data_IF_337718067946
#
_entry.id   IF_337718067946
#
_cell.length_a   1.000
_cell.length_b   1.000
_cell.length_c   1.000
_cell.angle_alpha   90.00
_cell.angle_beta   90.00
_cell.angle_gamma   90.00
#
_symmetry.space_group_name_H-M   'P 1'
#
loop_
_entity.id
_entity.type
_entity.pdbx_description
1 polymer ?
#
# COMPACT_ATOMS: atom_id res chain seq x y z
N UNK A 1 -13.66 -2.88 0.09
CA UNK A 1 -13.26 -2.42 -1.46
C UNK A 1 -11.57 -2.19 -1.21
N UNK A 2 -10.89 -2.60 -2.35
CA UNK A 2 -9.43 -2.58 -2.19
C UNK A 2 -9.34 -1.42 -3.02
N UNK A 3 -7.83 -1.04 -2.91
CA UNK A 3 -7.02 0.32 -3.31
C UNK A 3 -7.36 0.87 -4.99
N UNK A 4 -7.34 -0.57 -5.45
CA UNK A 4 -7.13 -0.68 -6.89
C UNK A 4 -8.79 0.19 -7.32
N UNK A 5 -9.73 -0.54 -6.42
CA UNK A 5 -11.44 -0.04 -6.94
C UNK A 5 -11.13 1.22 -6.44
N UNK A 6 -11.27 1.74 -5.42
CA UNK A 6 -11.37 2.91 -5.10
C UNK A 6 -10.28 4.03 -5.96
N UNK A 7 -8.93 3.61 -6.61
CA UNK A 7 -8.27 4.36 -7.03
C UNK A 7 -9.26 4.99 -8.35
N UNK A 8 -9.72 3.91 -9.20
CA UNK A 8 -10.39 3.63 -10.10
C UNK A 8 -11.94 4.24 -10.23
N UNK A 9 -12.74 4.60 -9.52
CA UNK A 9 -13.33 5.25 -8.91
C UNK A 9 -12.93 6.67 -8.38
N UNK A 10 -11.78 7.16 -8.33
CA UNK A 10 -11.32 8.47 -7.59
C UNK A 10 -10.95 9.08 -9.25
N UNK A 11 -10.59 8.30 -10.49
CA UNK A 11 -9.68 8.09 -11.36
C UNK A 11 -11.11 8.87 -12.36
N UNK A 12 -11.90 8.11 -12.58
CA UNK A 12 -13.25 7.67 -13.32
C UNK A 12 -14.15 9.31 -12.85
N UNK A 13 -14.30 9.73 -11.07
CA UNK A 13 -14.59 11.05 -10.91
C UNK A 13 -13.98 11.88 -10.74
N UNK A 14 -12.70 12.51 -11.51
CA UNK A 14 -11.75 12.96 -11.48
C UNK A 14 -12.38 14.34 -11.62
N UNK A 15 -12.92 14.37 -13.13
CA UNK A 15 -13.94 15.87 -13.37
C UNK A 15 -14.93 16.60 -12.09
N UNK A 16 -15.43 15.22 -11.37
CA UNK A 16 -16.12 15.78 -10.41
C UNK A 16 -16.01 16.47 -9.09
N UNK A 17 -13.87 16.41 -8.80
CA UNK A 17 -13.84 16.76 -7.67
C UNK A 17 -13.55 18.16 -7.78
N UNK A 18 -13.67 19.08 -6.89
CA UNK A 18 -13.28 20.19 -7.09
C UNK A 18 -11.92 21.04 -7.06
N UNK A 19 -10.92 19.80 -6.23
CA UNK A 19 -9.87 19.85 -6.29
C UNK A 19 -9.63 20.83 -4.43
N UNK A 20 -10.67 20.67 -3.76
CA UNK A 20 -10.50 21.07 -2.57
C UNK A 20 -11.33 20.12 -1.62
N UNK A 21 -11.41 18.99 -1.97
CA UNK A 21 -12.00 17.52 -1.11
C UNK A 21 -10.86 17.12 -0.24
N UNK A 22 -11.44 16.71 1.12
CA UNK A 22 -10.55 15.84 1.56
C UNK A 22 -11.30 14.43 1.80
N UNK A 23 -10.43 13.66 1.22
CA UNK A 23 -10.59 12.09 1.08
C UNK A 23 -10.04 11.44 2.23
N UNK A 24 -11.24 10.66 2.67
CA UNK A 24 -10.86 9.86 3.67
C UNK A 24 -11.44 8.06 2.76
N UNK A 25 -10.23 7.73 2.66
CA UNK A 25 -9.92 6.80 2.04
C UNK A 25 -10.15 5.07 2.50
N UNK A 26 -10.75 4.24 2.67
CA UNK A 26 -10.35 3.07 3.82
C UNK A 26 -10.30 1.41 2.73
N UNK A 27 -8.91 1.16 2.24
CA UNK A 27 -8.82 0.24 1.27
C UNK A 27 -8.68 -1.11 2.32
N UNK A 28 -9.05 -2.41 1.66
CA UNK A 28 -8.59 -3.79 1.88
C UNK A 28 -7.81 -4.19 1.10
N UNK A 29 -6.40 -3.89 0.84
CA UNK A 29 -5.20 -4.36 0.44
C UNK A 29 -5.83 -3.02 -1.22
N UNK A 30 -4.38 -3.17 -1.57
CA UNK A 30 -3.99 -2.40 -3.08
C UNK A 30 -3.84 -0.64 -2.30
N UNK A 31 -3.01 -0.85 -1.52
CA UNK A 31 -2.66 0.09 -0.98
C UNK A 31 -1.50 1.15 -1.74
N UNK A 32 -0.78 0.68 -2.41
CA UNK A 32 0.36 0.91 -3.59
C UNK A 32 -0.59 2.02 -4.19
N UNK A 33 -1.05 1.25 -5.44
CA UNK A 33 -1.68 2.26 -6.41
C UNK A 33 -2.25 3.15 -5.94
N UNK A 34 -3.34 2.71 -5.21
CA UNK A 34 -4.28 4.02 -4.71
C UNK A 34 -3.06 5.06 -3.75
N UNK A 35 -2.11 4.89 -3.27
CA UNK A 35 -1.21 6.23 -2.71
C UNK A 35 -0.39 7.05 -3.71
N UNK A 36 -0.19 5.85 -5.39
CA UNK A 36 0.48 6.04 -6.13
C UNK A 36 -0.40 7.38 -6.79
N UNK A 37 -1.88 7.13 -6.81
CA UNK A 37 -3.07 8.13 -7.64
C UNK A 37 -3.07 9.21 -6.80
N UNK A 38 -2.66 9.27 -5.33
CA UNK A 38 -2.72 10.07 -4.76
C UNK A 38 -1.57 11.15 -5.33
N UNK A 39 -0.38 10.50 -5.06
CA UNK A 39 0.77 11.75 -5.19
C UNK A 39 0.54 12.08 -6.40
N UNK A 40 0.34 11.81 -7.96
CA UNK A 40 -0.22 12.07 -9.13
C UNK A 40 -1.10 13.15 -9.18
N UNK A 41 -1.87 13.14 -8.16
CA UNK A 41 -3.04 14.09 -8.37
C UNK A 41 -3.27 15.18 -7.17
N UNK A 42 -2.03 15.74 -6.60
CA UNK A 42 -1.62 16.34 -5.63
C UNK A 42 -2.20 16.88 -4.68
N UNK A 43 -2.77 14.98 -3.89
CA UNK A 43 -3.13 15.44 -2.64
C UNK A 43 -2.05 14.52 -1.69
N UNK A 44 -1.94 15.18 -0.53
CA UNK A 44 -1.25 14.81 0.40
C UNK A 44 -1.56 14.08 1.08
N UNK A 45 -0.71 13.10 1.34
CA UNK A 45 -1.58 11.63 3.02
C UNK A 45 -1.41 12.58 4.25
N UNK A 46 -2.40 12.86 4.71
CA UNK A 46 -2.52 13.81 6.50
C UNK A 46 -2.57 13.17 7.28
N UNK A 47 -2.92 11.63 7.35
CA UNK A 47 -3.24 10.79 8.29
C UNK A 47 -3.72 9.26 7.55
N UNK A 48 -3.31 8.03 8.27
CA UNK A 48 -3.25 7.02 8.02
C UNK A 48 -3.02 5.86 9.45
N UNK A 49 -4.17 4.92 9.68
CA UNK A 49 -4.23 4.48 10.53
C UNK A 49 -4.46 3.21 10.18
N UNK A 50 -3.99 1.89 11.23
CA UNK A 50 -4.02 0.19 10.73
C UNK A 50 -4.47 -0.15 12.07
N UNK A 51 -6.05 -1.12 11.74
CA UNK A 51 -6.87 -1.53 12.40
C UNK A 51 -7.24 -2.67 12.22
N UNK A 52 -7.04 -3.46 12.69
CA UNK A 52 -7.08 -4.22 13.06
C UNK A 52 -8.00 -5.53 13.91
N UNK A 53 -8.93 -6.05 12.91
CA UNK A 53 -10.20 -6.63 13.64
C UNK A 53 -10.72 -7.76 12.66
N UNK A 54 -10.62 -8.85 13.54
CA UNK A 54 -11.30 -10.24 13.07
C UNK A 54 -10.71 -10.94 11.99
N UNK A 55 -9.37 -10.81 12.34
CA UNK A 55 -8.26 -11.37 11.37
C UNK A 55 -8.11 -10.72 10.23
N UNK A 56 -8.65 -9.57 10.01
CA UNK A 56 -8.82 -8.46 9.02
C UNK A 56 -7.92 -7.21 9.51
N UNK A 57 -6.94 -6.96 8.41
CA UNK A 57 -6.20 -5.28 8.33
C UNK A 57 -6.82 -4.53 7.28
N UNK A 58 -7.28 -3.40 8.14
CA UNK A 58 -8.05 -2.36 7.73
C UNK A 58 -6.90 -1.04 7.76
N UNK A 59 -6.32 -0.03 6.59
CA UNK A 59 -5.99 1.03 6.88
C UNK A 59 -6.88 2.00 6.08
N UNK A 60 -7.04 3.05 6.78
CA UNK A 60 -7.68 4.06 6.92
C UNK A 60 -6.79 5.74 6.24
N UNK A 61 -6.70 5.72 4.99
CA UNK A 61 -6.10 6.57 4.56
C UNK A 61 -6.72 8.47 4.72
N UNK A 62 -6.02 9.19 4.81
CA UNK A 62 -6.86 11.06 4.65
C UNK A 62 -5.70 11.43 3.74
N UNK A 63 -6.38 12.13 3.09
CA UNK A 63 -5.60 12.84 2.02
C UNK A 63 -6.10 14.21 1.75
N UNK A 64 -5.83 15.21 1.55
CA UNK A 64 -6.13 16.57 1.02
C UNK A 64 -5.61 17.42 0.11
N UNK A 65 -6.55 17.87 -1.11
CA UNK A 65 -5.53 18.62 -1.80
C UNK A 65 -4.44 19.36 -1.82
N UNK A 66 -3.53 19.53 -1.34
CA UNK A 66 -2.54 20.70 -0.66
C UNK A 66 -1.19 20.91 -2.01
N UNK A 67 -1.39 20.44 -3.39
CA UNK A 67 -0.42 20.40 -4.28
C UNK A 67 0.79 19.40 -4.63
N UNK A 68 1.89 19.79 -4.91
CA UNK A 68 2.77 18.45 -5.47
C UNK A 68 3.15 18.08 -4.70
N UNK A 69 3.23 16.94 -4.17
CA UNK A 69 4.04 15.76 -3.15
C UNK A 69 4.50 14.88 -3.69
N UNK A 70 5.47 14.62 -3.29
CA UNK A 70 6.56 13.70 -3.81
C UNK A 70 6.66 12.28 -2.84
N UNK A 71 6.68 11.00 -2.94
CA UNK A 71 6.83 9.51 -2.36
C UNK A 71 7.65 8.85 -2.59
N UNK A 72 8.54 8.07 -1.72
CA UNK A 72 9.54 7.07 -2.64
C UNK A 72 8.51 5.77 -2.62
N UNK A 73 9.04 4.82 -3.45
CA UNK A 73 8.45 3.46 -3.59
C UNK A 73 8.02 2.65 -2.26
N UNK A 74 9.24 2.79 -1.34
CA UNK A 74 8.52 2.21 0.00
C UNK A 74 7.63 3.17 0.53
N UNK A 75 7.57 4.19 0.80
CA UNK A 75 6.35 5.28 1.50
C UNK A 75 5.41 4.96 0.52
N UNK A 76 5.22 4.51 -0.60
CA UNK A 76 3.91 4.36 -1.13
C UNK A 76 3.42 2.83 -0.87
N UNK A 77 4.36 1.91 -0.77
CA UNK A 77 4.23 0.64 -0.19
C UNK A 77 3.73 0.90 0.89
N UNK A 78 4.40 0.89 2.05
CA UNK A 78 3.97 0.83 3.67
C UNK A 78 3.30 2.11 4.20
N UNK A 79 2.91 2.67 3.62
CA UNK A 79 2.42 4.33 3.84
C UNK A 79 3.82 4.90 4.40
N UNK A 80 3.47 6.45 4.26
CA UNK A 80 4.44 7.43 5.03
C UNK A 80 4.47 7.40 6.40
N UNK A 81 3.34 7.69 6.93
CA UNK A 81 2.66 7.63 8.32
C UNK A 81 3.05 6.59 9.05
N UNK A 82 2.34 5.66 8.26
CA UNK A 82 2.59 3.94 8.76
C UNK A 82 4.35 4.14 9.66
N UNK A 83 4.75 4.10 8.27
CA UNK A 83 6.85 4.10 8.49
C UNK A 83 7.24 5.09 9.67
N UNK A 84 6.48 5.76 9.55
CA UNK A 84 7.25 6.69 10.96
C UNK A 84 6.25 6.04 12.17
N UNK A 85 5.11 6.04 12.49
CA UNK A 85 4.51 5.55 13.67
C UNK A 85 4.75 4.06 14.16
N UNK A 86 4.96 3.07 13.42
CA UNK A 86 5.46 1.92 13.61
C UNK A 86 4.65 0.86 14.41
N UNK A 87 3.40 0.98 14.32
CA UNK A 87 2.32 0.80 15.61
C UNK A 87 2.66 -0.77 15.47
N UNK A 88 2.25 -1.31 16.88
CA UNK A 88 2.17 -3.12 16.70
C UNK A 88 1.06 -3.59 15.89
N UNK A 89 0.28 -2.75 15.18
CA UNK A 89 -0.57 -3.83 14.54
C UNK A 89 0.46 -3.22 12.91
N UNK A 90 0.65 -2.56 13.02
CA UNK A 90 1.69 -2.31 11.35
C UNK A 90 2.88 -3.58 11.54
N UNK A 91 3.54 -3.53 12.30
CA UNK A 91 4.43 -4.38 12.32
C UNK A 91 3.91 -6.05 12.39
N UNK A 92 2.39 -6.04 12.84
CA UNK A 92 2.06 -7.35 13.58
C UNK A 92 1.33 -7.82 11.67
N UNK A 93 0.99 -6.85 10.85
CA UNK A 93 1.00 -6.80 9.72
C UNK A 93 1.84 -7.44 8.94
N UNK A 94 2.95 -6.62 8.53
CA UNK A 94 4.10 -7.01 7.97
C UNK A 94 4.66 -8.18 8.67
N UNK A 95 4.79 -8.52 9.65
CA UNK A 95 5.68 -9.82 9.71
C UNK A 95 4.51 -11.19 8.86
N UNK A 96 3.04 -10.77 9.02
CA UNK A 96 1.88 -11.62 8.28
C UNK A 96 2.47 -11.85 7.11
N UNK A 97 2.55 -10.57 6.46
CA UNK A 97 2.52 -10.67 4.74
C UNK A 97 4.09 -11.19 4.48
N UNK A 98 5.22 -11.03 5.60
CA UNK A 98 6.26 -11.57 4.73
C UNK A 98 6.46 -12.86 5.25
N UNK A 99 5.61 -13.98 5.89
CA UNK A 99 5.06 -15.34 6.03
C UNK A 99 4.85 -15.47 4.45
N UNK A 100 3.75 -14.85 4.48
CA UNK A 100 2.90 -15.03 3.22
C UNK A 100 3.98 -14.61 1.77
N UNK A 101 4.64 -14.01 1.91
CA UNK A 101 5.00 -13.56 0.67
C UNK A 101 6.34 -14.75 0.27
N UNK A 102 7.07 -15.14 1.67
CA UNK A 102 8.29 -16.18 1.43
C UNK A 102 7.56 -17.70 1.17
N UNK A 103 6.51 -17.97 1.60
CA UNK A 103 5.76 -19.39 1.37
C UNK A 103 5.70 -18.82 -0.63
N UNK A 104 4.91 -17.96 -0.76
CA UNK A 104 4.57 -17.67 -2.14
C UNK A 104 5.77 -18.00 -2.97
N UNK A 105 7.36 -17.12 -2.81
CA UNK A 105 8.71 -16.94 -3.20
C UNK A 105 9.01 -18.42 -3.60
N UNK A 106 8.95 -19.28 -2.19
CA UNK A 106 9.36 -20.74 -2.54
C UNK A 106 8.63 -21.40 -3.39
N UNK A 107 6.87 -21.32 -3.52
CA UNK A 107 6.34 -21.59 -4.76
C UNK A 107 6.85 -21.61 -5.74
N UNK A 108 7.14 -20.14 -6.31
CA UNK A 108 7.43 -19.79 -7.56
C UNK A 108 9.05 -20.55 -7.80
N UNK A 109 9.82 -20.67 -7.19
CA UNK A 109 11.05 -21.32 -7.51
C UNK A 109 10.56 -22.70 -7.47
N UNK A 110 10.01 -23.27 -6.80
CA UNK A 110 9.52 -24.81 -7.46
C UNK A 110 8.52 -24.97 -8.77
N UNK A 111 7.75 -24.15 -9.72
CA UNK A 111 7.40 -24.01 -10.49
C UNK A 111 8.16 -22.81 -11.15
N UNK A 112 9.63 -22.82 -11.16
CA UNK A 112 10.16 -21.65 -12.10
C UNK A 112 9.84 -21.45 -13.20
N UNK A 113 9.52 -22.25 -14.35
CA UNK A 113 9.82 -22.37 -15.60
C UNK A 113 8.60 -21.96 -16.07
N UNK A 114 7.24 -21.61 -15.14
CA UNK A 114 5.88 -21.59 -15.14
C UNK A 114 5.69 -20.32 -15.09
N UNK A 115 7.13 -19.60 -14.13
CA UNK A 115 6.58 -18.06 -13.18
C UNK A 115 7.13 -17.15 -14.28
N UNK A 116 6.47 -16.13 -14.74
CA UNK A 116 7.46 -14.77 -15.46
C UNK A 116 8.56 -14.45 -14.09
N UNK A 117 9.58 -14.24 -14.76
CA UNK A 117 10.80 -14.09 -14.03
C UNK A 117 10.38 -12.16 -13.50
N UNK A 118 9.56 -11.49 -13.78
CA UNK A 118 9.45 -10.17 -12.94
C UNK A 118 8.71 -10.60 -11.97
N UNK A 119 7.76 -11.49 -11.66
CA UNK A 119 7.15 -12.04 -10.48
C UNK A 119 7.81 -12.52 -9.65
N UNK A 120 8.88 -12.98 -9.78
CA UNK A 120 9.87 -13.92 -9.10
C UNK A 120 10.55 -12.77 -8.46
N UNK A 121 11.25 -11.51 -9.10
CA UNK A 121 11.86 -10.67 -8.84
C UNK A 121 11.24 -9.43 -8.15
N UNK A 122 9.73 -9.22 -8.21
CA UNK A 122 9.15 -8.41 -7.82
C UNK A 122 8.47 -8.78 -6.01
N UNK A 123 8.48 -10.13 -6.22
CA UNK A 123 7.95 -10.55 -4.56
C UNK A 123 9.55 -10.44 -3.84
N UNK A 124 10.36 -11.02 -4.22
CA UNK A 124 11.70 -11.01 -3.88
C UNK A 124 12.26 -9.44 -3.35
N UNK A 125 12.14 -8.56 -4.34
CA UNK A 125 12.30 -7.29 -3.68
C UNK A 125 11.24 -6.95 -2.69
N UNK A 126 9.80 -7.35 -2.33
CA UNK A 126 9.01 -6.91 -1.59
C UNK A 126 9.50 -7.37 -0.27
N UNK A 127 10.13 -8.52 -0.34
CA UNK A 127 10.19 -9.45 0.99
C UNK A 127 11.74 -8.74 1.26
N UNK A 128 12.68 -8.13 0.37
CA UNK A 128 13.71 -6.99 0.91
C UNK A 128 12.92 -5.67 1.74
N UNK A 129 12.56 -5.32 1.09
CA UNK A 129 11.67 -4.71 1.67
C UNK A 129 11.02 -4.31 3.22
N UNK A 130 10.25 -5.93 3.20
CA UNK A 130 9.81 -5.93 4.85
C UNK A 130 10.55 -6.13 5.97
N UNK A 131 11.60 -7.58 5.12
CA UNK A 131 13.01 -8.02 6.06
C UNK A 131 13.78 -6.88 6.94
N UNK A 132 14.08 -5.67 6.03
CA UNK A 132 14.17 -4.38 6.23
C UNK A 132 14.03 -3.34 7.13
N UNK A 133 12.62 -3.51 6.86
CA UNK A 133 11.51 -2.58 7.76
C UNK A 133 11.37 -3.55 9.07
N UNK A 134 11.59 -4.94 9.47
CA UNK A 134 11.36 -5.26 10.31
C UNK A 134 12.55 -5.79 11.40
N UNK A 135 13.25 -5.36 10.74
CA UNK A 135 15.22 -5.20 11.61
C UNK A 135 15.41 -3.97 12.35
#
# INVERSE_FOLDING_TARGET
>A
MGGETIRDILDNGKARLNGQERLVLQPNGGEYPLRHWLMHNGYRIVGEELLHENRFYYEIIVAEPTGPVSYTEQQLYFGPLQLLARSPAFVAKWQRLLQQKQKTLASFEKARQSVPEEKVHGIAREIQWITQLLT
#
